data_IF_279625825710
#
_entry.id   IF_279625825710
#
_cell.length_a   1.000
_cell.length_b   1.000
_cell.length_c   1.000
_cell.angle_alpha   90.00
_cell.angle_beta   90.00
_cell.angle_gamma   90.00
#
_symmetry.space_group_name_H-M   'P 1'
#
loop_
_entity.id
_entity.type
_entity.pdbx_description
1 polymer ?
#
# COMPACT_ATOMS: atom_id res chain seq x y z
N UNK A 1 7.74 -0.93 3.55
CA UNK A 1 8.16 0.25 4.65
C UNK A 1 8.84 0.38 5.89
N UNK A 2 9.84 0.75 5.33
CA UNK A 2 11.23 0.13 5.99
C UNK A 2 11.25 1.15 7.55
N UNK A 3 10.50 2.21 7.77
CA UNK A 3 10.77 3.49 8.58
C UNK A 3 9.67 3.19 10.15
N UNK A 4 8.40 2.90 9.31
CA UNK A 4 7.09 3.15 10.09
C UNK A 4 6.56 4.37 9.59
N UNK A 5 7.26 5.08 8.78
CA UNK A 5 6.48 6.48 8.68
C UNK A 5 5.38 5.99 7.57
N UNK A 6 3.82 6.14 8.35
CA UNK A 6 3.02 5.97 7.36
C UNK A 6 2.76 7.20 6.10
N UNK A 7 2.64 6.39 5.10
CA UNK A 7 2.47 7.20 3.71
C UNK A 7 0.98 7.96 3.25
N UNK A 8 1.10 8.63 2.79
CA UNK A 8 -0.74 9.17 1.96
C UNK A 8 0.54 9.53 0.82
N UNK A 9 -0.23 8.51 -0.66
CA UNK A 9 0.14 8.57 -1.50
C UNK A 9 -0.57 9.03 -2.75
N UNK A 10 -0.70 9.54 -3.72
CA UNK A 10 -1.37 9.16 -5.27
C UNK A 10 -1.49 7.84 -5.13
N UNK A 11 -2.98 7.36 -5.98
CA UNK A 11 -3.15 6.07 -6.44
C UNK A 11 -2.72 5.75 -7.93
N UNK A 12 -1.40 6.08 -7.68
CA UNK A 12 -0.84 5.49 -9.48
C UNK A 12 0.39 4.61 -9.58
N UNK A 13 0.21 3.82 -10.58
CA UNK A 13 1.16 3.04 -11.00
C UNK A 13 1.68 2.48 -9.80
N UNK A 14 3.29 1.82 -9.78
CA UNK A 14 3.96 1.09 -8.49
C UNK A 14 3.04 2.15 -6.85
N UNK A 15 2.89 3.28 -6.66
CA UNK A 15 2.12 2.95 -5.74
C UNK A 15 0.97 2.82 -5.12
N UNK A 16 -0.14 2.91 -6.17
CA UNK A 16 -1.13 1.97 -5.82
C UNK A 16 -0.65 0.16 -5.37
N UNK A 17 0.30 0.19 -5.85
CA UNK A 17 0.60 -1.90 -5.85
C UNK A 17 1.35 -1.81 -4.40
N UNK A 18 1.90 -0.51 -4.11
CA UNK A 18 2.72 -0.67 -2.69
C UNK A 18 2.29 -0.12 -1.53
N UNK A 19 1.35 0.20 -1.46
CA UNK A 19 0.43 0.93 -0.67
C UNK A 19 -0.99 0.60 -0.25
N UNK A 20 -1.30 -0.37 0.99
CA UNK A 20 -2.66 -0.80 0.51
C UNK A 20 -3.69 0.70 1.44
N UNK A 21 -4.43 0.73 0.98
CA UNK A 21 -5.61 1.83 1.59
C UNK A 21 -5.98 1.19 3.12
N UNK A 22 -6.13 2.33 4.34
CA UNK A 22 -6.12 1.71 5.42
C UNK A 22 -7.77 1.60 5.59
N UNK A 23 -8.15 0.43 6.09
CA UNK A 23 -9.80 0.17 6.35
C UNK A 23 -9.44 -0.23 8.09
N UNK A 24 -10.20 0.26 9.15
CA UNK A 24 -10.51 0.30 10.31
C UNK A 24 -11.17 -0.48 10.72
N UNK A 25 -12.43 -1.67 9.66
CA UNK A 25 -13.49 -2.18 10.07
C UNK A 25 -13.12 -3.69 9.67
N UNK A 26 -12.17 -3.86 8.96
CA UNK A 26 -11.61 -5.20 8.08
C UNK A 26 -11.09 -5.98 9.01
N UNK A 27 -11.14 -7.13 9.21
CA UNK A 27 -10.66 -8.23 9.93
C UNK A 27 -11.61 -8.34 11.26
N UNK A 28 -12.66 -7.95 11.68
CA UNK A 28 -13.76 -7.98 12.62
C UNK A 28 -13.23 -6.72 13.57
N UNK A 29 -12.98 -5.64 12.72
CA UNK A 29 -12.55 -4.54 13.56
C UNK A 29 -10.95 -4.28 14.05
N UNK A 30 -10.26 -5.55 13.53
CA UNK A 30 -8.60 -5.33 13.86
C UNK A 30 -8.00 -4.22 12.97
N UNK A 31 -8.59 -3.94 12.02
CA UNK A 31 -8.23 -3.14 10.68
C UNK A 31 -7.17 -3.57 10.18
N UNK A 32 -7.01 -2.97 8.38
CA UNK A 32 -6.05 -3.60 7.29
C UNK A 32 -5.24 -2.59 7.15
N UNK A 33 -4.41 -2.71 6.07
CA UNK A 33 -3.90 -1.74 5.05
C UNK A 33 -2.63 -0.81 6.18
N UNK A 34 -1.81 -0.67 5.36
CA UNK A 34 -0.24 0.37 5.52
C UNK A 34 -0.42 1.83 4.91
N UNK A 35 -1.20 2.76 4.33
CA UNK A 35 -1.52 3.81 4.69
C UNK A 35 -2.56 4.08 4.00
N UNK A 36 -2.93 5.73 3.08
CA UNK A 36 -3.54 6.48 2.56
C UNK A 36 -3.25 6.59 1.08
N UNK A 37 -4.28 5.99 0.23
CA UNK A 37 -4.75 6.64 -1.25
C UNK A 37 -5.17 7.51 -1.83
N UNK A 38 -5.28 8.34 -2.10
CA UNK A 38 -6.13 9.38 -2.39
C UNK A 38 -5.72 9.57 -4.16
N UNK A 39 -7.33 9.83 -5.00
CA UNK A 39 -7.57 9.63 -6.22
C UNK A 39 -8.45 10.33 -6.50
N UNK A 40 -8.82 11.64 -7.56
CA UNK A 40 -7.96 11.96 -8.60
C UNK A 40 -6.63 12.62 -8.08
N UNK A 41 -5.92 12.81 -9.04
CA UNK A 41 -4.64 13.64 -8.34
C UNK A 41 -4.77 15.79 -8.17
N UNK A 42 -5.66 15.67 -7.36
CA UNK A 42 -6.29 17.05 -6.58
C UNK A 42 -5.72 17.46 -5.17
N UNK A 43 -6.04 18.69 -5.39
CA UNK A 43 -5.73 19.26 -3.80
C UNK A 43 -7.03 19.01 -2.83
N UNK A 44 -8.12 18.53 -3.41
CA UNK A 44 -9.23 18.39 -2.42
C UNK A 44 -9.14 17.25 -1.82
N UNK A 45 -9.18 16.22 -2.71
CA UNK A 45 -8.45 14.95 -2.81
C UNK A 45 -7.24 14.44 -1.36
N UNK A 46 -6.16 15.02 -1.87
CA UNK A 46 -4.98 15.30 -1.46
C UNK A 46 -5.59 15.31 0.45
N UNK A 47 -6.02 16.67 0.47
CA UNK A 47 -6.66 17.67 1.61
C UNK A 47 -7.60 16.03 2.46
N UNK A 48 -8.52 15.83 1.77
CA UNK A 48 -9.20 15.11 2.72
C UNK A 48 -8.52 13.39 2.86
N UNK A 49 -7.58 13.13 2.77
CA UNK A 49 -7.01 11.64 3.04
C UNK A 49 -5.46 12.40 3.93
N UNK A 50 -5.24 13.66 3.81
CA UNK A 50 -4.08 13.73 4.92
C UNK A 50 -5.30 14.25 6.51
N UNK A 51 -6.55 14.77 5.93
CA UNK A 51 -7.18 15.01 7.83
C UNK A 51 -7.33 13.56 7.75
N UNK A 52 -7.66 12.71 7.39
CA UNK A 52 -8.57 11.64 8.04
C UNK A 52 -6.85 10.52 8.38
N UNK A 53 -5.90 10.81 7.93
CA UNK A 53 -4.37 10.58 8.49
C UNK A 53 -4.12 11.28 9.50
N UNK A 54 -4.23 12.26 9.39
CA UNK A 54 -3.95 13.53 10.94
C UNK A 54 -5.28 13.26 11.88
N UNK A 55 -6.14 12.49 11.68
CA UNK A 55 -7.44 12.46 13.03
C UNK A 55 -7.09 11.04 13.36
N UNK A 56 -6.73 10.10 12.18
CA UNK A 56 -6.41 8.61 12.99
C UNK A 56 -5.21 8.78 13.80
N UNK A 57 -4.09 9.69 13.57
CA UNK A 57 -3.15 9.70 14.11
C UNK A 57 -3.12 10.30 15.72
N UNK A 58 -4.33 11.32 15.84
CA UNK A 58 -4.42 12.09 17.28
C UNK A 58 -5.11 11.45 17.69
N UNK A 59 -5.92 10.31 17.15
CA UNK A 59 -7.55 10.43 18.42
C UNK A 59 -7.35 8.68 18.30
N UNK A 60 -6.52 7.71 17.06
CA UNK A 60 -6.72 6.38 17.18
C UNK A 60 -4.96 6.21 17.10
N UNK A 61 -4.30 6.04 18.32
CA UNK A 61 -3.17 5.49 18.28
C UNK A 61 -2.73 4.40 18.05
N UNK A 62 -3.92 3.87 18.60
CA UNK A 62 -3.15 1.78 18.27
C UNK A 62 -3.65 1.56 17.10
N UNK A 63 -4.77 1.83 16.50
CA UNK A 63 -4.41 2.23 14.82
C UNK A 63 -3.13 2.28 13.95
N UNK A 64 -2.74 3.46 14.40
CA UNK A 64 -1.43 4.04 13.65
C UNK A 64 -0.54 2.95 14.25
N UNK A 65 -0.61 3.11 15.65
CA UNK A 65 0.89 1.63 15.71
C UNK A 65 0.59 0.23 14.92
N UNK A 66 -0.49 -0.30 14.88
CA UNK A 66 -1.42 -1.17 13.95
C UNK A 66 -0.56 -1.13 12.09
N UNK A 67 -0.77 0.05 11.86
CA UNK A 67 -0.36 0.06 10.22
C UNK A 67 0.72 0.63 9.99
N UNK A 68 1.77 1.27 11.26
CA UNK A 68 3.05 1.24 11.04
C UNK A 68 4.19 0.14 11.21
N UNK A 69 3.58 -0.69 11.96
CA UNK A 69 3.92 -2.30 12.42
C UNK A 69 3.82 -3.32 10.83
N UNK A 70 2.67 -3.20 10.30
CA UNK A 70 2.27 -3.93 8.88
C UNK A 70 3.06 -3.21 8.14
N UNK A 71 3.44 -1.79 8.00
CA UNK A 71 4.15 -1.19 7.08
C UNK A 71 5.50 -2.00 6.96
N UNK A 72 6.26 -1.86 8.32
CA UNK A 72 7.31 -2.80 8.25
C UNK A 72 7.89 -3.78 8.09
N UNK A 73 6.66 -4.49 8.59
CA UNK A 73 6.33 -6.30 8.44
C UNK A 73 6.37 -6.64 6.89
N UNK A 74 5.75 -5.54 5.83
CA UNK A 74 6.38 -5.73 4.50
C UNK A 74 7.49 -5.57 3.84
N UNK A 75 7.69 -7.63 3.44
CA UNK A 75 9.12 -7.60 2.40
C UNK A 75 8.96 -6.47 1.28
N UNK A 76 9.57 -5.48 1.67
CA UNK A 76 10.33 -4.86 0.40
C UNK A 76 12.15 -4.88 0.05
N UNK A 77 12.31 -6.43 -0.10
CA UNK A 77 13.67 -6.92 -0.77
C UNK A 77 13.89 -6.97 -2.08
N UNK A 78 14.71 -7.25 -2.54
CA UNK A 78 15.12 -7.22 -3.99
C UNK A 78 14.84 -8.93 -4.02
N UNK A 79 15.19 -9.66 -3.31
CA UNK A 79 14.86 -10.85 -3.65
C UNK A 79 13.11 -10.91 -3.55
N UNK A 80 12.27 -10.58 -2.82
CA UNK A 80 10.53 -10.81 -3.10
C UNK A 80 10.62 -9.91 -4.01
N UNK A 81 11.16 -9.27 -5.01
CA UNK A 81 10.75 -8.46 -5.97
C UNK A 81 11.12 -9.52 -7.47
N UNK A 82 12.40 -10.08 -7.27
CA UNK A 82 12.90 -11.05 -8.40
C UNK A 82 11.55 -11.78 -8.46
N UNK A 83 11.10 -12.59 -7.45
CA UNK A 83 10.35 -13.63 -7.18
C UNK A 83 9.05 -13.47 -8.69
N UNK A 84 9.07 -12.02 -8.35
CA UNK A 84 7.60 -11.52 -8.86
C UNK A 84 8.09 -11.40 -10.55
N UNK A 85 9.44 -11.33 -10.86
CA UNK A 85 9.92 -11.46 -12.12
C UNK A 85 9.91 -12.70 -12.96
N UNK A 86 10.26 -13.70 -12.15
CA UNK A 86 10.53 -14.98 -12.38
C UNK A 86 9.24 -15.59 -12.44
N UNK A 87 7.93 -15.39 -12.07
CA UNK A 87 7.09 -15.75 -11.94
C UNK A 87 6.27 -15.36 -13.85
N UNK A 88 6.39 -14.13 -13.92
CA UNK A 88 6.14 -13.52 -14.93
C UNK A 88 6.77 -14.25 -16.23
N UNK A 89 8.20 -14.02 -15.57
CA UNK A 89 9.16 -15.06 -17.21
C UNK A 89 9.02 -16.74 -16.87
N UNK A 90 8.00 -17.58 -15.84
CA UNK A 90 7.75 -18.99 -16.36
C UNK A 90 6.57 -18.53 -17.16
N UNK A 91 5.38 -17.20 -17.03
CA UNK A 91 4.32 -17.45 -18.12
C UNK A 91 5.17 -17.35 -19.46
N UNK A 92 5.37 -16.47 -19.48
CA UNK A 92 6.25 -16.00 -20.89
C UNK A 92 5.96 -17.15 -21.78
N UNK A 93 7.61 -17.96 -21.12
CA UNK A 93 8.08 -19.15 -21.64
C UNK A 93 6.56 -20.36 -22.28
N UNK A 94 5.88 -20.82 -21.13
CA UNK A 94 4.30 -21.18 -21.72
C UNK A 94 3.46 -20.45 -22.45
N UNK A 95 3.34 -19.49 -22.54
CA UNK A 95 2.46 -18.95 -23.61
C UNK A 95 3.15 -19.00 -25.28
N UNK A 96 2.38 -19.27 -25.84
CA UNK A 96 2.85 -19.25 -27.33
C UNK A 96 3.29 -17.48 -27.51
N UNK A 97 4.35 -17.43 -28.55
CA UNK A 97 5.03 -15.88 -28.29
C UNK A 97 4.02 -15.09 -28.92
N UNK A 98 3.58 -13.96 -28.26
CA UNK A 98 3.00 -12.89 -28.74
C UNK A 98 3.51 -12.12 -29.97
N UNK A 99 2.57 -12.52 -31.17
CA UNK A 99 3.37 -11.58 -32.44
C UNK A 99 2.32 -10.75 -32.67
N UNK A 100 2.89 -9.53 -33.11
CA UNK A 100 1.20 -8.62 -33.25
C UNK A 100 1.07 -8.83 -34.60
#
# INVERSE_FOLDING_TARGET
>A
MRYGTVPVVHGTGGLRDTVQAFDPYSKGGLGEGTGWIFSPLSKESMLAALRVAIMTYRDHKSSWEGIMKRGMEKDSTWENAAVQYEQVFEWAFIDPPYIK
#
